data_IF_504940612572
#
_entry.id   IF_504940612572
#
_cell.length_a   1.000
_cell.length_b   1.000
_cell.length_c   1.000
_cell.angle_alpha   90.00
_cell.angle_beta   90.00
_cell.angle_gamma   90.00
#
_symmetry.space_group_name_H-M   'P 1'
#
loop_
_entity.id
_entity.type
_entity.pdbx_description
1 polymer ?
#
# COMPACT_ATOMS: atom_id res chain seq x y z
N UNK A 1 -15.54 -14.00 -10.10
CA UNK A 1 -15.30 -14.56 -11.75
C UNK A 1 -13.56 -14.46 -12.25
N UNK A 2 -13.17 -13.66 -12.38
CA UNK A 2 -11.77 -13.48 -12.88
C UNK A 2 -10.75 -14.07 -12.18
N UNK A 3 -10.63 -14.56 -10.65
CA UNK A 3 -9.56 -15.48 -9.99
C UNK A 3 -10.05 -16.60 -10.59
N UNK A 4 -11.29 -17.37 -10.51
CA UNK A 4 -11.60 -18.45 -11.27
C UNK A 4 -10.92 -18.64 -12.67
N UNK A 5 -10.93 -17.50 -13.89
CA UNK A 5 -10.44 -17.59 -14.99
C UNK A 5 -8.92 -17.65 -14.76
N UNK A 6 -8.47 -16.88 -13.61
CA UNK A 6 -6.50 -16.52 -14.03
C UNK A 6 -6.02 -17.95 -13.13
N UNK A 7 -6.94 -19.06 -12.44
CA UNK A 7 -6.10 -19.88 -11.48
C UNK A 7 -5.39 -20.84 -12.48
N UNK A 8 -6.19 -21.66 -13.43
CA UNK A 8 -5.13 -22.08 -14.59
C UNK A 8 -3.93 -21.40 -15.26
N UNK A 9 -4.14 -20.60 -15.16
CA UNK A 9 -2.99 -19.71 -15.98
C UNK A 9 -1.65 -19.66 -14.26
N UNK A 10 -2.19 -19.51 -13.54
CA UNK A 10 -1.22 -19.19 -12.19
C UNK A 10 -1.09 -21.23 -11.97
N UNK A 11 -1.79 -22.25 -12.01
CA UNK A 11 -1.21 -23.36 -11.84
C UNK A 11 -0.28 -23.64 -13.51
N UNK A 12 -0.85 -23.63 -13.60
CA UNK A 12 0.02 -23.69 -15.65
C UNK A 12 1.19 -22.98 -15.00
N UNK A 13 1.73 -21.67 -14.30
CA UNK A 13 3.09 -21.21 -14.74
C UNK A 13 3.81 -21.10 -13.80
N UNK A 14 2.97 -22.10 -12.49
CA UNK A 14 3.80 -22.62 -11.26
C UNK A 14 4.00 -24.31 -11.78
N UNK A 15 3.64 -24.66 -12.70
CA UNK A 15 4.03 -25.75 -13.24
C UNK A 15 5.35 -25.92 -13.91
N UNK A 16 5.45 -24.78 -14.68
CA UNK A 16 6.47 -24.48 -15.86
C UNK A 16 7.86 -24.41 -14.59
N UNK A 17 7.26 -23.33 -13.40
CA UNK A 17 8.69 -22.76 -12.75
C UNK A 17 9.04 -24.13 -11.89
N UNK A 18 8.11 -24.75 -11.41
CA UNK A 18 8.46 -26.21 -10.54
C UNK A 18 9.19 -27.12 -11.51
N UNK A 19 8.63 -27.47 -12.91
CA UNK A 19 9.62 -28.23 -13.77
C UNK A 19 11.11 -27.43 -14.26
N UNK A 20 11.26 -25.91 -14.38
CA UNK A 20 12.59 -26.05 -14.19
C UNK A 20 13.26 -26.01 -12.81
N UNK A 21 12.72 -25.40 -12.03
CA UNK A 21 13.82 -25.44 -10.70
C UNK A 21 13.92 -26.79 -9.93
N UNK A 22 13.03 -27.84 -10.58
CA UNK A 22 13.20 -29.07 -10.15
C UNK A 22 14.65 -29.57 -11.23
N UNK A 23 14.21 -29.49 -12.48
CA UNK A 23 15.09 -29.94 -13.38
C UNK A 23 16.97 -29.97 -12.91
N UNK A 24 16.51 -28.11 -12.76
CA UNK A 24 18.26 -27.94 -12.15
C UNK A 24 18.82 -28.53 -11.17
N UNK A 25 17.61 -28.36 -10.21
CA UNK A 25 17.91 -29.44 -8.64
C UNK A 25 18.45 -30.77 -8.81
N UNK A 26 18.03 -31.39 -9.87
CA UNK A 26 18.48 -32.71 -10.80
C UNK A 26 19.57 -32.78 -11.05
N UNK A 27 20.11 -32.23 -11.89
CA UNK A 27 21.54 -31.71 -11.96
C UNK A 27 22.71 -31.63 -10.73
N UNK A 28 22.01 -30.58 -9.75
CA UNK A 28 23.27 -29.91 -8.65
C UNK A 28 23.08 -31.04 -7.43
N UNK A 29 22.42 -31.75 -7.58
CA UNK A 29 22.33 -32.74 -6.45
C UNK A 29 22.64 -34.49 -6.85
N UNK A 30 24.04 -34.43 -6.76
CA UNK A 30 24.40 -35.96 -7.45
C UNK A 30 25.13 -36.87 -6.18
N UNK A 31 25.09 -36.06 -5.10
CA UNK A 31 26.16 -36.56 -3.50
C UNK A 31 25.19 -36.91 -2.31
N UNK A 32 24.05 -36.79 -2.47
CA UNK A 32 23.48 -38.04 -1.18
C UNK A 32 22.11 -37.65 -1.05
N UNK A 33 21.72 -38.84 -1.07
CA UNK A 33 20.62 -39.25 -1.12
C UNK A 33 19.43 -39.03 -1.89
N UNK A 34 19.97 -38.41 -3.37
CA UNK A 34 18.81 -37.92 -4.19
C UNK A 34 17.66 -37.92 -3.91
N UNK A 35 16.81 -39.01 -4.15
CA UNK A 35 15.78 -39.80 -3.83
C UNK A 35 14.84 -38.70 -3.05
N UNK A 36 15.51 -38.27 -1.34
CA UNK A 36 14.86 -37.98 -0.41
C UNK A 36 14.95 -36.64 -0.41
N UNK A 37 15.65 -35.93 -0.93
CA UNK A 37 15.60 -34.27 -1.54
C UNK A 37 14.35 -33.78 -2.50
N UNK A 38 15.01 -34.90 -3.29
CA UNK A 38 13.62 -34.61 -4.54
C UNK A 38 12.15 -34.88 -4.01
N UNK A 39 11.83 -35.81 -3.21
CA UNK A 39 10.64 -36.12 -2.73
C UNK A 39 10.32 -34.90 -1.50
N UNK A 40 11.08 -34.42 -0.62
CA UNK A 40 10.69 -33.36 0.27
C UNK A 40 11.01 -31.90 -0.88
N UNK A 41 11.48 -31.72 -1.49
CA UNK A 41 11.04 -30.76 -2.45
C UNK A 41 10.01 -30.68 -3.36
N UNK A 42 9.84 -31.14 -3.84
CA UNK A 42 8.29 -31.72 -4.71
C UNK A 42 6.99 -31.34 -3.37
N UNK A 43 7.65 -31.63 -2.13
CA UNK A 43 5.89 -31.84 -1.30
C UNK A 43 6.20 -29.85 -0.59
N UNK A 44 7.30 -29.57 -0.32
CA UNK A 44 7.72 -27.86 0.26
C UNK A 44 7.30 -26.91 -1.28
N UNK A 45 7.43 -27.63 -2.51
CA UNK A 45 6.92 -26.61 -3.59
C UNK A 45 5.44 -26.47 -3.72
N UNK A 46 5.03 -27.37 -3.86
CA UNK A 46 3.21 -27.81 -4.27
C UNK A 46 3.16 -27.10 -2.91
N UNK A 47 3.18 -27.04 -1.27
CA UNK A 47 2.56 -26.82 -0.13
C UNK A 47 3.05 -25.24 -0.51
N UNK A 48 4.20 -24.73 -1.07
CA UNK A 48 4.37 -23.19 -0.93
C UNK A 48 3.36 -22.76 -2.17
N UNK A 49 2.97 -23.51 -3.58
CA UNK A 49 2.63 -23.03 -4.67
C UNK A 49 0.86 -23.49 -4.69
N UNK A 50 0.41 -23.90 -3.42
CA UNK A 50 -0.90 -23.94 -3.28
C UNK A 50 -1.03 -23.49 -2.36
N UNK A 51 -0.21 -22.47 -1.24
CA UNK A 51 -0.65 -21.96 0.08
C UNK A 51 -1.20 -20.68 0.04
N UNK A 52 -1.71 -20.29 -1.22
CA UNK A 52 -2.63 -18.81 -1.24
C UNK A 52 -4.53 -19.76 -1.80
N UNK A 53 -4.56 -20.59 -2.23
CA UNK A 53 -5.61 -21.47 -2.33
C UNK A 53 -6.30 -22.21 -0.91
N UNK A 54 -5.20 -23.18 -0.37
CA UNK A 54 -4.98 -23.15 1.08
C UNK A 54 -5.03 -21.95 2.45
N UNK A 55 -4.64 -21.11 1.83
CA UNK A 55 -5.43 -19.84 2.82
C UNK A 55 -6.19 -19.60 2.63
N UNK A 56 -7.20 -19.26 1.34
CA UNK A 56 -8.68 -18.83 1.31
C UNK A 56 -9.61 -20.09 2.00
N UNK A 57 -9.51 -20.87 1.63
CA UNK A 57 -10.18 -22.30 2.35
C UNK A 57 -10.66 -22.41 3.70
N UNK A 58 -8.87 -22.44 4.12
CA UNK A 58 -9.26 -22.33 5.56
C UNK A 58 -10.02 -21.39 6.32
N UNK A 59 -10.54 -21.89 7.43
CA UNK A 59 -11.19 -21.14 8.65
C UNK A 59 -10.11 -20.37 8.83
N UNK A 60 -10.45 -19.34 9.81
CA UNK A 60 -10.31 -18.17 10.30
C UNK A 60 -8.99 -18.86 11.56
N UNK A 61 -7.85 -18.82 11.58
CA UNK A 61 -7.09 -19.81 12.29
C UNK A 61 -5.43 -19.55 12.58
N UNK A 62 -4.53 -20.25 13.36
CA UNK A 62 -3.23 -19.53 13.45
C UNK A 62 -2.86 -20.32 12.16
N UNK A 63 -3.49 -21.39 11.66
CA UNK A 63 -2.46 -21.60 10.52
C UNK A 63 -3.43 -21.19 9.33
N UNK A 64 -4.38 -20.84 9.59
CA UNK A 64 -4.72 -19.91 8.06
C UNK A 64 -3.74 -18.57 7.94
N UNK A 65 -3.68 -17.72 9.46
CA UNK A 65 -2.79 -17.46 8.65
C UNK A 65 -1.37 -17.15 8.36
N UNK A 66 -0.59 -18.73 9.13
CA UNK A 66 0.78 -18.91 8.42
C UNK A 66 0.59 -19.23 6.91
N UNK A 67 -0.47 -19.97 6.84
CA UNK A 67 -0.93 -19.88 5.19
C UNK A 67 -0.67 -18.54 4.21
N UNK A 68 -1.89 -17.46 4.92
CA UNK A 68 -1.64 -16.26 4.70
C UNK A 68 -0.06 -15.34 4.23
N UNK A 69 0.29 -15.46 5.48
CA UNK A 69 1.73 -14.98 5.37
C UNK A 69 2.64 -16.03 4.08
N UNK A 70 2.50 -16.98 4.51
CA UNK A 70 3.52 -17.81 3.06
C UNK A 70 2.93 -17.16 1.92
N UNK A 71 1.62 -17.43 1.39
CA UNK A 71 1.37 -17.19 0.25
C UNK A 71 1.20 -15.47 -0.60
N UNK A 72 1.46 -14.71 0.49
CA UNK A 72 2.23 -13.12 0.59
C UNK A 72 3.95 -13.55 -0.40
N UNK A 73 4.61 -13.70 0.09
CA UNK A 73 5.78 -13.75 0.57
C UNK A 73 6.11 -14.51 -1.19
N UNK A 74 5.16 -16.21 -1.32
CA UNK A 74 5.45 -16.81 -2.35
C UNK A 74 4.88 -15.74 -3.58
N UNK A 75 4.07 -15.21 -3.60
CA UNK A 75 3.47 -14.44 -4.99
C UNK A 75 4.80 -13.99 -5.67
N UNK A 76 5.41 -13.02 -4.48
CA UNK A 76 6.50 -12.02 -5.01
C UNK A 76 7.89 -12.78 -5.35
N UNK A 77 8.18 -14.25 -4.87
CA UNK A 77 9.43 -14.91 -5.04
C UNK A 77 8.73 -15.24 -6.62
N UNK A 78 7.46 -16.11 -6.42
CA UNK A 78 6.90 -16.70 -8.07
C UNK A 78 7.41 -15.70 -8.68
N UNK A 79 6.81 -14.25 -9.00
CA UNK A 79 6.57 -13.66 -10.23
C UNK A 79 8.58 -14.07 -10.40
N UNK A 80 9.14 -13.45 -9.51
CA UNK A 80 10.35 -12.85 -9.27
C UNK A 80 11.22 -14.00 -9.90
N UNK A 81 11.06 -14.96 -9.31
CA UNK A 81 11.23 -16.31 -10.08
C UNK A 81 11.13 -16.66 -11.66
N UNK A 82 9.88 -16.62 -11.98
CA UNK A 82 9.32 -17.16 -13.28
C UNK A 82 10.07 -15.91 -14.65
N UNK A 83 10.09 -14.31 -13.61
CA UNK A 83 10.73 -13.60 -14.95
C UNK A 83 12.26 -13.93 -14.77
N UNK A 84 13.02 -14.06 -14.13
CA UNK A 84 14.53 -14.47 -14.21
C UNK A 84 14.44 -16.27 -15.03
N UNK A 85 13.69 -16.57 -14.38
CA UNK A 85 13.73 -18.17 -15.17
C UNK A 85 13.14 -17.95 -16.88
N UNK A 86 12.03 -17.38 -17.36
CA UNK A 86 12.09 -17.16 -18.45
C UNK A 86 12.58 -16.25 -19.28
N UNK A 87 13.55 -15.60 -18.53
CA UNK A 87 14.60 -14.58 -19.01
C UNK A 87 15.84 -15.62 -19.43
N UNK A 88 16.07 -16.56 -17.90
CA UNK A 88 17.09 -17.62 -18.47
C UNK A 88 16.92 -18.06 -19.74
N UNK A 89 15.54 -18.96 -20.00
CA UNK A 89 15.12 -19.82 -21.10
C UNK A 89 15.13 -19.05 -22.38
N UNK A 90 14.94 -17.97 -22.50
CA UNK A 90 14.98 -16.99 -23.41
C UNK A 90 16.53 -16.65 -24.53
N UNK A 91 17.29 -16.56 -22.99
CA UNK A 91 19.10 -16.39 -23.53
C UNK A 91 19.37 -17.90 -23.55
N UNK A 92 19.02 -18.60 -23.09
CA UNK A 92 19.09 -20.55 -23.30
C UNK A 92 19.38 -20.61 -24.77
N UNK A 93 18.53 -19.84 -25.71
CA UNK A 93 17.92 -20.17 -26.68
C UNK A 93 19.10 -20.13 -27.70
N UNK A 94 19.85 -19.08 -27.42
CA UNK A 94 21.28 -18.58 -28.24
C UNK A 94 22.50 -19.37 -28.16
N UNK A 95 22.44 -20.22 -27.12
CA UNK A 95 23.42 -20.78 -26.39
C UNK A 95 23.67 -21.91 -27.37
N UNK A 96 24.27 -22.59 -28.24
CA UNK A 96 24.44 -23.71 -28.99
C UNK A 96 24.61 -24.76 -28.40
N UNK A 97 25.26 -25.33 -26.93
CA UNK A 97 25.38 -26.68 -26.52
C UNK A 97 25.12 -26.34 -25.06
N UNK A 98 24.27 -26.97 -24.71
CA UNK A 98 23.71 -26.85 -23.19
C UNK A 98 24.84 -27.54 -22.27
N UNK A 99 25.77 -27.31 -22.04
CA UNK A 99 26.90 -28.84 -20.25
C UNK A 99 25.94 -28.02 -19.95
N UNK A 100 25.81 -29.35 -18.77
CA UNK A 100 25.48 -29.32 -17.13
C UNK A 100 25.67 -28.22 -16.50
N UNK A 101 27.00 -28.16 -16.47
CA UNK A 101 28.10 -27.72 -15.91
C UNK A 101 27.54 -25.47 -15.83
N UNK A 102 26.67 -25.44 -17.42
CA UNK A 102 26.62 -23.92 -17.64
C UNK A 102 24.92 -24.00 -17.01
N UNK A 103 24.07 -24.90 -17.29
CA UNK A 103 22.68 -24.86 -16.48
C UNK A 103 22.98 -25.19 -14.85
N UNK A 104 23.87 -26.26 -14.30
CA UNK A 104 23.75 -25.90 -12.86
C UNK A 104 24.21 -23.99 -12.68
N UNK A 105 24.93 -23.72 -12.91
CA UNK A 105 25.55 -22.01 -12.77
C UNK A 105 24.56 -21.52 -13.10
N UNK A 106 23.78 -21.45 -14.14
CA UNK A 106 22.83 -20.57 -14.80
C UNK A 106 21.44 -20.53 -13.36
N UNK A 107 20.95 -21.71 -13.06
CA UNK A 107 20.62 -21.91 -11.93
C UNK A 107 20.75 -21.76 -10.53
N UNK A 108 22.34 -21.77 -10.38
CA UNK A 108 22.54 -21.08 -9.24
C UNK A 108 22.53 -19.15 -8.91
N UNK A 109 22.73 -18.66 -10.42
CA UNK A 109 22.74 -17.22 -10.35
C UNK A 109 21.18 -16.89 -10.10
N UNK A 110 20.09 -17.45 -10.88
CA UNK A 110 18.86 -17.47 -10.43
C UNK A 110 18.38 -17.55 -9.25
N UNK A 111 18.91 -18.22 -9.03
CA UNK A 111 18.69 -18.51 -7.20
C UNK A 111 18.72 -17.52 -6.40
N UNK A 112 20.10 -16.96 -6.56
CA UNK A 112 20.58 -16.07 -5.97
C UNK A 112 20.16 -14.94 -5.93
N UNK A 113 19.85 -14.48 -6.98
CA UNK A 113 18.84 -13.12 -7.69
C UNK A 113 17.76 -13.11 -6.84
N UNK A 114 16.73 -14.27 -7.20
CA UNK A 114 15.63 -14.03 -6.22
C UNK A 114 15.60 -14.01 -4.68
N UNK A 115 17.32 -14.75 -4.01
CA UNK A 115 17.05 -14.63 -3.24
C UNK A 115 17.26 -12.94 -2.80
N UNK A 116 18.55 -12.74 -3.06
CA UNK A 116 18.88 -10.98 -3.24
C UNK A 116 17.57 -10.19 -3.41
N UNK A 117 16.86 -10.44 -4.27
CA UNK A 117 15.61 -9.26 -4.92
C UNK A 117 14.83 -9.26 -3.24
N UNK A 118 14.21 -10.83 -3.03
CA UNK A 118 13.80 -10.81 -1.50
C UNK A 118 13.76 -10.40 -0.84
N UNK A 119 15.24 -10.61 -0.72
CA UNK A 119 15.88 -10.46 0.72
C UNK A 119 15.53 -8.42 1.13
N UNK A 120 16.55 -8.04 0.23
CA UNK A 120 16.19 -6.69 -0.23
C UNK A 120 14.65 -5.95 -0.41
N UNK A 121 14.35 -6.39 -1.02
CA UNK A 121 12.79 -6.30 -0.90
C UNK A 121 11.86 -5.93 0.18
N UNK A 122 12.24 -7.25 1.05
CA UNK A 122 11.82 -7.34 2.33
C UNK A 122 12.17 -6.32 3.35
N UNK A 123 13.26 -5.88 3.22
CA UNK A 123 13.69 -4.79 4.31
C UNK A 123 13.58 -3.49 3.83
N UNK A 124 13.40 -3.17 2.35
CA UNK A 124 13.18 -2.10 1.69
C UNK A 124 11.98 -1.36 1.68
N UNK A 125 10.93 -2.44 1.73
CA UNK A 125 9.59 -2.42 2.08
C UNK A 125 8.96 -1.88 3.64
N UNK A 126 9.84 -2.30 4.49
CA UNK A 126 10.05 -1.90 6.02
C UNK A 126 10.47 -0.61 5.84
N UNK A 127 11.30 0.01 5.18
CA UNK A 127 11.85 1.57 5.62
C UNK A 127 10.77 2.49 5.06
N UNK A 128 10.64 3.52 6.63
CA UNK A 128 9.83 4.49 6.04
C UNK A 128 10.64 5.81 5.60
N UNK A 129 10.06 6.27 4.84
CA UNK A 129 11.23 7.95 4.17
C UNK A 129 9.92 8.92 4.66
N UNK A 130 10.78 10.15 5.14
CA UNK A 130 9.89 11.31 5.36
C UNK A 130 10.43 12.41 3.96
N UNK A 131 8.93 12.92 3.41
CA UNK A 131 9.10 13.42 2.40
C UNK A 131 8.76 14.77 2.64
N UNK A 132 9.44 16.37 2.72
CA UNK A 132 8.47 17.63 2.80
C UNK A 132 8.40 17.59 1.72
N UNK A 133 7.44 18.56 1.68
CA UNK A 133 6.46 19.83 0.38
C UNK A 133 6.31 20.74 1.04
N UNK A 134 6.34 22.14 0.04
CA UNK A 134 6.06 23.35 0.54
C UNK A 134 4.83 23.77 -0.51
N UNK A 135 3.38 23.64 0.48
CA UNK A 135 2.29 24.58 -0.77
C UNK A 135 1.96 25.69 -0.55
N UNK A 136 1.81 26.63 -1.06
CA UNK A 136 1.30 27.76 -0.94
C UNK A 136 -0.16 28.13 -0.68
N UNK A 137 -0.75 28.38 -0.28
CA UNK A 137 -2.27 29.11 -0.51
C UNK A 137 -2.43 30.36 0.02
N UNK A 138 -3.19 30.77 -1.22
CA UNK A 138 -3.00 32.84 -0.97
C UNK A 138 -4.68 33.10 -0.33
N UNK A 139 -4.69 32.45 1.41
CA UNK A 139 -6.04 32.58 2.22
C UNK A 139 -5.01 32.67 3.40
N UNK A 140 -6.33 33.37 4.21
CA UNK A 140 -5.90 33.90 5.55
C UNK A 140 -5.97 32.74 6.45
N UNK A 141 -5.00 32.47 7.72
CA UNK A 141 -5.45 31.29 8.32
C UNK A 141 -4.88 31.36 9.56
N UNK A 142 -6.26 32.54 10.32
CA UNK A 142 -6.36 33.24 11.49
C UNK A 142 -5.24 33.39 12.32
N UNK A 143 -4.14 34.26 11.14
CA UNK A 143 -3.30 35.32 11.76
C UNK A 143 -1.54 33.96 11.84
N UNK A 144 -2.13 32.65 11.06
CA UNK A 144 -0.92 31.76 11.34
C UNK A 144 0.12 32.06 9.82
N UNK A 145 1.65 31.95 9.60
CA UNK A 145 2.08 32.10 8.69
C UNK A 145 2.13 30.65 8.19
N UNK A 146 2.23 29.51 8.64
CA UNK A 146 2.62 28.40 8.34
C UNK A 146 1.85 27.28 9.05
N UNK A 147 1.21 26.29 8.58
CA UNK A 147 0.33 25.52 8.81
C UNK A 147 1.27 23.76 8.57
N UNK A 148 1.69 23.56 9.28
CA UNK A 148 2.63 21.86 9.42
C UNK A 148 1.51 20.40 9.22
N UNK A 149 1.37 20.10 7.91
CA UNK A 149 0.10 18.62 8.19
C UNK A 149 1.35 17.33 7.57
N UNK A 150 1.12 16.41 8.72
CA UNK A 150 1.44 15.45 8.41
C UNK A 150 0.45 14.10 7.66
N UNK A 151 0.42 13.80 6.24
CA UNK A 151 0.27 13.17 5.77
C UNK A 151 0.52 12.04 5.57
N UNK A 152 -0.34 10.68 6.42
CA UNK A 152 0.29 8.99 5.92
C UNK A 152 -1.21 8.30 5.34
N UNK A 153 -0.68 7.56 4.14
CA UNK A 153 -2.32 6.58 3.67
C UNK A 153 -1.32 5.33 3.65
N UNK A 154 -2.37 4.53 3.68
CA UNK A 154 -1.90 2.85 2.54
C UNK A 154 -1.00 2.38 3.60
N UNK A 155 -1.52 2.34 4.83
CA UNK A 155 -1.23 1.39 6.15
C UNK A 155 -1.16 0.21 6.14
N UNK A 156 -2.67 -0.43 5.18
CA UNK A 156 -2.95 -1.54 5.34
C UNK A 156 -2.36 -2.67 6.23
N UNK A 157 -2.46 -2.22 7.83
CA UNK A 157 -2.73 -3.02 9.05
C UNK A 157 -3.57 -4.48 8.65
N UNK A 158 -2.40 -5.45 8.45
CA UNK A 158 -2.88 -6.47 8.29
C UNK A 158 -2.14 -7.94 8.57
N UNK A 159 -1.92 -9.12 7.85
CA UNK A 159 -1.37 -10.23 7.94
C UNK A 159 0.42 -9.57 8.31
N UNK A 160 0.93 -8.91 7.25
CA UNK A 160 1.83 -8.15 7.03
C UNK A 160 2.68 -6.86 7.19
N UNK A 161 2.01 -6.17 7.47
CA UNK A 161 1.97 -4.94 8.54
C UNK A 161 1.10 -4.70 10.16
N UNK A 162 1.97 -3.99 10.44
CA UNK A 162 1.55 -4.40 12.19
C UNK A 162 2.27 -3.19 13.16
N UNK A 163 2.07 -3.23 14.58
CA UNK A 163 2.65 -2.83 15.73
C UNK A 163 4.20 -2.08 15.13
N UNK A 164 5.18 -3.02 14.66
CA UNK A 164 6.37 -2.59 14.07
C UNK A 164 6.58 -1.42 13.21
N UNK A 165 5.42 -1.10 12.32
CA UNK A 165 5.74 -0.28 11.14
C UNK A 165 5.18 1.09 12.19
N UNK A 166 3.55 0.56 12.53
CA UNK A 166 3.29 1.65 13.58
C UNK A 166 3.77 2.44 14.27
N UNK A 167 4.82 1.85 15.47
CA UNK A 167 5.68 2.30 16.05
C UNK A 167 6.92 2.91 15.02
N UNK A 168 7.27 2.93 13.95
CA UNK A 168 8.31 4.06 13.31
C UNK A 168 7.67 4.67 12.43
N UNK A 169 5.64 4.56 12.28
CA UNK A 169 5.46 6.40 11.79
C UNK A 169 5.21 6.85 12.71
N UNK A 170 4.33 6.44 13.80
CA UNK A 170 4.76 7.68 15.15
C UNK A 170 5.56 7.88 15.66
N UNK A 171 6.60 7.17 15.28
CA UNK A 171 7.99 8.24 15.64
C UNK A 171 8.31 9.36 14.81
N UNK A 172 8.04 8.82 13.60
CA UNK A 172 8.42 9.98 12.46
C UNK A 172 6.77 11.38 12.69
N UNK A 173 5.97 10.52 12.41
CA UNK A 173 5.05 11.92 12.93
C UNK A 173 5.42 12.76 13.94
N UNK A 174 5.88 12.05 15.16
CA UNK A 174 6.29 13.14 15.86
C UNK A 174 7.66 13.61 16.09
N UNK A 175 8.38 13.56 15.15
CA UNK A 175 9.67 13.47 15.13
C UNK A 175 9.33 15.03 14.32
N UNK A 176 8.41 15.01 13.45
CA UNK A 176 8.01 16.15 12.28
C UNK A 176 7.20 17.27 12.64
N UNK A 177 7.16 17.40 14.33
CA UNK A 177 6.02 18.11 14.82
C UNK A 177 4.77 18.83 14.64
N UNK A 178 4.09 17.82 13.51
CA UNK A 178 3.03 18.52 12.76
C UNK A 178 1.60 19.14 14.00
N UNK A 179 1.66 20.04 12.87
CA UNK A 179 -0.06 20.60 13.90
C UNK A 179 -1.13 19.88 13.48
N UNK A 180 -1.27 18.98 12.40
CA UNK A 180 -2.19 18.28 11.95
C UNK A 180 -1.79 17.26 11.31
N UNK A 181 -2.25 15.89 11.77
CA UNK A 181 -1.95 14.46 10.98
C UNK A 181 -3.40 14.17 10.23
N UNK A 182 -3.09 13.78 8.91
CA UNK A 182 -3.75 13.28 8.35
C UNK A 182 -4.03 11.95 8.04
N UNK A 183 -4.25 10.77 8.14
CA UNK A 183 -4.34 9.74 7.79
C UNK A 183 -5.65 9.08 5.85
N UNK A 184 -5.07 9.75 5.03
CA UNK A 184 -5.83 9.61 3.83
C UNK A 184 -6.15 8.36 3.00
N UNK A 185 -7.33 7.08 4.32
CA UNK A 185 -7.02 6.27 3.52
C UNK A 185 -6.59 4.72 3.91
N UNK A 186 -7.42 3.65 3.80
CA UNK A 186 -6.55 2.40 3.26
C UNK A 186 -5.74 1.97 4.52
N UNK A 187 -6.10 2.36 6.01
CA UNK A 187 -5.66 1.78 7.44
C UNK A 187 -5.22 0.31 7.12
N UNK A 188 -6.44 -0.22 6.77
CA UNK A 188 -6.53 -2.18 6.96
C UNK A 188 -6.77 -2.19 5.53
N UNK A 189 -6.41 -3.91 5.98
CA UNK A 189 -6.01 -4.81 5.02
C UNK A 189 -7.65 -5.64 4.84
N UNK A 190 -8.61 -4.81 4.66
CA UNK A 190 -9.68 -5.31 4.25
C UNK A 190 -10.21 -6.43 5.36
N UNK A 191 -9.54 -7.22 6.03
CA UNK A 191 -9.59 -7.89 7.21
C UNK A 191 -9.23 -7.54 8.60
N UNK A 192 -10.14 -6.85 9.51
CA UNK A 192 -9.68 -6.48 11.11
C UNK A 192 -8.85 -7.49 11.62
N UNK A 193 -9.26 -8.61 11.64
CA UNK A 193 -8.92 -9.87 12.39
C UNK A 193 -7.33 -10.80 11.71
N UNK A 194 -7.00 -10.06 10.60
CA UNK A 194 -5.69 -10.07 10.28
C UNK A 194 -4.65 -9.09 10.94
N UNK A 195 -5.36 -8.01 12.02
CA UNK A 195 -4.30 -7.25 12.38
C UNK A 195 -3.66 -8.46 13.66
N UNK A 196 -2.72 -7.87 14.09
CA UNK A 196 -2.14 -8.63 15.51
C UNK A 196 -2.10 -8.16 16.25
N UNK A 197 -2.13 -8.22 17.35
CA UNK A 197 -2.33 -7.18 18.66
C UNK A 197 -2.92 -5.89 18.55
N UNK A 198 -4.32 -6.20 18.05
CA UNK A 198 -4.71 -4.64 17.49
C UNK A 198 -4.85 -3.66 18.75
N UNK A 199 -5.09 -4.09 20.36
CA UNK A 199 -4.29 -3.24 21.36
C UNK A 199 -3.51 -2.37 21.66
N UNK A 200 -2.58 -3.14 21.16
CA UNK A 200 -1.04 -2.54 21.35
C UNK A 200 -1.13 -1.54 20.04
N UNK A 201 -1.97 -1.59 18.91
CA UNK A 201 -1.37 -0.78 18.08
C UNK A 201 -2.48 0.58 17.90
N UNK A 202 -3.75 0.75 18.87
CA UNK A 202 -4.54 1.35 19.70
C UNK A 202 -3.50 2.28 20.62
N UNK A 203 -2.72 1.34 20.90
CA UNK A 203 -2.17 2.20 22.12
C UNK A 203 -0.63 3.01 21.69
N UNK A 204 -0.56 2.36 20.50
CA UNK A 204 0.40 3.53 20.14
C UNK A 204 0.13 4.62 18.76
N UNK A 205 -1.21 3.97 18.12
CA UNK A 205 -1.51 5.57 17.72
C UNK A 205 -1.93 6.41 18.35
N UNK A 206 -2.39 6.06 19.60
CA UNK A 206 -2.70 7.16 20.30
C UNK A 206 -1.16 7.77 20.92
N UNK A 207 -0.22 7.70 20.47
CA UNK A 207 1.05 8.39 20.79
C UNK A 207 1.06 9.89 19.69
N UNK A 208 0.56 9.38 18.58
CA UNK A 208 0.23 10.46 17.61
C UNK A 208 -0.09 12.04 18.83
N UNK A 209 0.93 12.86 17.87
CA UNK A 209 1.13 14.50 19.24
C UNK A 209 0.83 15.24 17.73
N UNK A 210 -0.14 16.11 17.95
CA UNK A 210 -0.44 17.20 16.99
C UNK A 210 -1.13 17.93 18.01
N UNK A 211 -1.21 19.26 17.50
CA UNK A 211 -1.83 20.34 17.72
C UNK A 211 -3.56 20.26 17.67
N UNK A 212 -3.68 20.09 16.43
CA UNK A 212 -4.97 20.43 16.17
C UNK A 212 -5.84 18.62 16.23
N UNK A 213 -4.91 17.57 16.30
CA UNK A 213 -5.45 16.33 16.28
C UNK A 213 -5.24 15.69 15.24
N UNK A 214 -6.07 14.30 15.08
CA UNK A 214 -5.50 13.49 13.96
C UNK A 214 -6.81 12.62 12.95
N UNK A 215 -7.08 13.16 11.78
CA UNK A 215 -8.18 12.56 11.38
C UNK A 215 -8.19 11.47 9.93
N UNK A 216 -8.93 11.00 10.06
CA UNK A 216 -8.54 9.55 8.85
C UNK A 216 -9.93 10.22 7.92
N UNK A 217 -9.78 8.97 6.54
CA UNK A 217 -10.69 9.65 5.74
C UNK A 217 -10.71 7.62 5.51
N UNK A 218 -11.37 6.71 4.46
CA UNK A 218 -12.03 5.48 4.51
C UNK A 218 -10.92 4.96 2.99
N UNK A 219 -10.52 4.26 2.76
CA UNK A 219 -9.86 3.84 1.87
C UNK A 219 -10.80 2.95 0.84
N UNK A 220 -10.42 2.35 -0.18
CA UNK A 220 -10.98 1.04 -0.34
C UNK A 220 -10.85 -0.22 0.08
N UNK A 221 -9.92 -0.45 0.30
CA UNK A 221 -9.70 -1.25 1.29
C UNK A 221 -9.90 -1.00 2.62
N UNK A 222 -10.69 -0.15 3.13
CA UNK A 222 -11.27 -0.03 4.49
C UNK A 222 -12.63 -1.03 4.92
N UNK A 223 -12.71 -2.06 4.34
CA UNK A 223 -14.30 -2.85 4.27
C UNK A 223 -13.70 -3.87 4.52
N UNK A 224 -14.63 -4.73 4.92
CA UNK A 224 -14.51 -6.37 5.63
C UNK A 224 -14.84 -7.09 4.11
N UNK A 225 -13.77 -7.45 3.55
CA UNK A 225 -13.59 -8.43 2.40
C UNK A 225 -12.83 -9.21 2.61
N UNK A 226 -13.55 -10.48 1.77
CA UNK A 226 -12.50 -11.55 1.67
C UNK A 226 -11.34 -11.47 0.24
N UNK A 227 -10.11 -11.29 0.37
CA UNK A 227 -9.46 -11.43 -0.80
C UNK A 227 -8.88 -12.62 -1.14
N UNK A 228 -8.86 -12.44 -2.45
CA UNK A 228 -8.11 -14.10 -3.15
C UNK A 228 -7.04 -13.66 -4.28
N UNK A 229 -6.04 -13.71 -4.13
CA UNK A 229 -5.03 -13.08 -5.06
C UNK A 229 -4.81 -11.40 -5.94
N UNK A 230 -5.38 -10.35 -5.03
CA UNK A 230 -5.86 -10.01 -5.22
C UNK A 230 -7.18 -9.15 -5.65
N UNK A 231 -8.15 -10.56 -5.79
CA UNK A 231 -9.44 -9.69 -5.86
C UNK A 231 -10.43 -10.15 -4.76
N UNK A 232 -11.23 -9.53 -4.63
CA UNK A 232 -12.22 -9.09 -3.47
C UNK A 232 -13.59 -10.11 -3.48
N UNK A 233 -13.89 -11.06 -2.70
CA UNK A 233 -14.94 -11.89 -2.50
C UNK A 233 -15.65 -11.02 -1.37
N UNK A 234 -16.62 -10.12 -1.69
CA UNK A 234 -17.67 -9.59 -0.26
C UNK A 234 -19.53 -9.36 -0.20
N UNK A 235 -19.70 -9.06 0.74
CA UNK A 235 -21.06 -8.76 0.92
C UNK A 235 -21.11 -7.53 0.57
N UNK A 236 -22.82 -7.32 0.34
CA UNK A 236 -22.64 -5.75 0.14
C UNK A 236 -23.43 -4.89 1.41
N UNK A 237 -23.20 -5.47 2.94
CA UNK A 237 -23.26 -5.07 4.02
C UNK A 237 -22.13 -4.67 4.55
N UNK A 238 -22.08 -3.59 5.56
CA UNK A 238 -21.70 -2.71 6.73
C UNK A 238 -21.27 -4.34 7.42
N UNK A 239 -20.33 -4.45 7.54
CA UNK A 239 -19.68 -5.99 8.67
C UNK A 239 -19.05 -5.19 10.19
N UNK A 240 -19.48 -6.42 11.04
CA UNK A 240 -18.99 -6.58 12.26
C UNK A 240 -17.40 -5.91 12.31
N UNK A 241 -16.41 -5.93 11.13
CA UNK A 241 -15.17 -5.76 10.89
C UNK A 241 -15.10 -4.31 11.00
N UNK A 242 -16.08 -3.80 9.85
CA UNK A 242 -15.92 -2.54 9.85
C UNK A 242 -16.08 -1.37 11.04
N UNK A 243 -16.89 -1.97 11.64
CA UNK A 243 -17.40 -1.48 13.37
C UNK A 243 -16.05 -1.70 14.04
N UNK A 244 -15.44 -3.01 13.96
CA UNK A 244 -14.36 -2.46 14.40
C UNK A 244 -13.14 -2.09 14.25
N UNK A 245 -13.11 -1.19 13.01
CA UNK A 245 -12.38 -1.00 12.27
C UNK A 245 -12.22 0.70 12.64
N UNK A 246 -13.45 1.17 13.41
CA UNK A 246 -14.07 2.43 13.24
C UNK A 246 -14.02 2.54 14.88
N UNK A 247 -14.31 1.64 15.70
CA UNK A 247 -13.99 1.49 16.99
C UNK A 247 -12.01 1.20 17.29
N UNK A 248 -11.22 0.94 16.79
CA UNK A 248 -10.06 0.76 16.86
C UNK A 248 -9.28 2.38 16.37
N UNK A 249 -10.06 2.96 15.52
CA UNK A 249 -9.55 4.11 15.26
C UNK A 249 -9.79 5.08 16.36
N UNK A 250 -11.33 5.35 16.88
CA UNK A 250 -11.86 6.14 17.81
C UNK A 250 -11.22 6.05 18.98
N UNK A 251 -10.88 4.74 19.41
CA UNK A 251 -10.05 4.31 20.98
C UNK A 251 -8.57 4.94 20.82
N UNK A 252 -7.92 4.88 19.28
CA UNK A 252 -6.58 5.60 19.29
C UNK A 252 -6.46 7.17 19.23
N UNK A 253 -7.67 7.79 19.70
CA UNK A 253 -8.02 9.01 19.34
C UNK A 253 -8.13 9.71 18.14
N UNK A 254 -8.19 8.90 16.53
CA UNK A 254 -8.59 9.34 15.81
C UNK A 254 -9.92 9.75 15.25
N UNK A 255 -10.12 10.91 14.38
CA UNK A 255 -11.26 11.19 14.33
C UNK A 255 -11.94 10.94 12.82
N UNK A 256 -12.32 10.17 12.36
CA UNK A 256 -13.04 9.51 11.45
C UNK A 256 -14.32 10.66 10.26
N UNK A 257 -13.30 11.01 9.63
CA UNK A 257 -14.37 12.27 8.36
C UNK A 257 -14.86 11.57 7.46
N UNK A 258 -16.02 10.92 7.06
CA UNK A 258 -16.50 10.21 6.37
C UNK A 258 -18.09 11.10 5.44
N UNK A 259 -17.50 11.77 4.43
CA UNK A 259 -18.04 12.65 3.81
C UNK A 259 -17.98 14.38 4.65
N UNK A 260 -17.50 14.43 5.67
CA UNK A 260 -17.63 15.16 6.60
C UNK A 260 -16.92 16.47 7.01
N UNK A 261 -17.17 17.90 6.39
CA UNK A 261 -16.38 18.94 6.60
C UNK A 261 -16.31 19.83 8.40
N UNK A 262 -15.28 19.66 8.78
CA UNK A 262 -15.21 20.71 10.18
C UNK A 262 -14.51 21.71 9.43
N UNK A 263 -14.64 23.01 10.82
CA UNK A 263 -13.73 24.00 10.93
C UNK A 263 -12.79 23.92 11.88
N UNK A 264 -11.32 23.88 11.96
CA UNK A 264 -10.52 23.72 12.45
C UNK A 264 -10.08 24.99 13.41
N UNK A 265 -10.05 25.61 14.53
CA UNK A 265 -9.87 26.46 15.44
C UNK A 265 -10.20 27.79 14.74
N UNK A 266 -11.61 27.94 14.03
CA UNK A 266 -12.04 29.19 13.46
C UNK A 266 -10.48 29.57 12.25
N UNK A 267 -10.00 28.90 11.88
CA UNK A 267 -8.89 28.88 10.98
C UNK A 267 -9.06 28.44 9.56
N UNK A 268 -8.90 27.11 9.52
CA UNK A 268 -9.37 26.59 7.86
C UNK A 268 -10.39 25.46 8.03
N UNK A 269 -10.49 24.68 7.27
CA UNK A 269 -11.62 23.83 6.66
C UNK A 269 -10.96 22.48 6.63
N UNK A 270 -11.04 20.77 7.43
CA UNK A 270 -10.95 19.78 6.98
C UNK A 270 -11.86 19.18 6.35
N UNK A 271 -12.06 18.21 5.17
CA UNK A 271 -12.82 17.65 4.91
C UNK A 271 -12.48 16.72 4.62
N UNK A 272 -13.24 15.24 5.00
CA UNK A 272 -12.77 13.70 4.68
C UNK A 272 -14.10 13.08 3.36
N UNK A 273 -13.22 12.93 2.76
CA UNK A 273 -14.31 12.13 1.46
C UNK A 273 -14.39 10.61 1.86
N UNK A 274 -15.60 10.03 1.43
CA UNK A 274 -16.13 9.02 1.58
C UNK A 274 -15.27 8.10 0.45
N UNK A 275 -14.34 7.25 0.11
CA UNK A 275 -13.84 6.80 -0.58
C UNK A 275 -15.25 5.92 -1.67
N UNK A 276 -14.85 6.37 -2.81
CA UNK A 276 -15.61 6.01 -3.62
C UNK A 276 -16.43 4.61 -4.20
N UNK A 277 -14.96 3.73 -4.06
CA UNK A 277 -15.09 2.11 -4.67
C UNK A 277 -15.61 1.51 -3.35
N UNK A 278 -15.66 2.10 -1.91
CA UNK A 278 -16.10 1.48 -0.61
C UNK A 278 -17.90 2.01 -0.83
N UNK A 279 -17.84 2.95 -0.88
CA UNK A 279 -19.60 3.40 -1.01
C UNK A 279 -20.28 2.85 -1.88
N UNK A 280 -19.77 2.36 -3.51
CA UNK A 280 -20.49 1.83 -4.33
C UNK A 280 -20.36 0.21 -3.80
N UNK A 281 -19.12 -0.35 -2.76
CA UNK A 281 -19.59 -1.87 -2.61
C UNK A 281 -20.84 -1.79 -1.32
N UNK A 282 -20.92 -0.80 -0.86
CA UNK A 282 -21.99 -0.67 0.58
C UNK A 282 -23.33 -0.27 -0.15
N UNK A 283 -23.24 0.45 -1.00
CA UNK A 283 -24.58 0.61 -1.59
C UNK A 283 -24.98 2.28 -1.23
N UNK A 284 -23.97 2.56 -0.71
CA UNK A 284 -24.15 4.52 -0.17
C UNK A 284 -23.38 5.20 -1.78
N UNK A 285 -24.32 6.26 -1.66
CA UNK A 285 -23.22 7.25 -2.48
C UNK A 285 -22.29 8.19 -1.88
N UNK A 286 -21.54 8.87 -2.20
CA UNK A 286 -20.54 9.58 -1.98
C UNK A 286 -20.56 11.00 -2.12
N UNK A 287 -20.70 11.83 -1.08
CA UNK A 287 -21.04 13.36 -1.29
C UNK A 287 -20.03 13.82 -2.91
N UNK A 288 -21.28 14.89 -3.65
CA UNK A 288 -19.96 15.20 -4.36
C UNK A 288 -19.51 16.64 -3.84
N UNK A 289 -18.04 17.14 -4.70
CA UNK A 289 -17.50 18.23 -4.10
C UNK A 289 -18.09 19.26 -3.61
N UNK A 290 -19.10 19.54 -4.45
CA UNK A 290 -19.94 20.92 -4.24
C UNK A 290 -20.87 20.61 -2.93
N UNK A 291 -21.35 19.74 -2.75
CA UNK A 291 -22.10 20.13 -1.23
C UNK A 291 -21.60 19.68 -0.07
N UNK A 292 -20.29 18.48 -0.29
CA UNK A 292 -19.18 18.31 0.31
C UNK A 292 -18.57 20.07 1.64
N UNK A 293 -18.23 21.03 0.49
CA UNK A 293 -17.59 22.01 0.69
C UNK A 293 -18.72 23.82 0.56
N UNK A 294 -20.42 22.92 0.13
CA UNK A 294 -21.38 24.48 0.27
C UNK A 294 -21.45 25.34 1.81
N UNK A 295 -21.22 24.45 2.73
CA UNK A 295 -21.21 25.51 3.71
C UNK A 295 -19.48 25.89 4.15
N UNK A 296 -18.95 25.74 3.56
CA UNK A 296 -17.22 26.70 3.98
C UNK A 296 -17.45 28.41 3.43
N UNK A 297 -16.96 28.29 4.37
CA UNK A 297 -15.97 30.04 4.30
C UNK A 297 -14.91 30.11 3.37
N UNK A 298 -15.02 30.13 1.92
CA UNK A 298 -13.66 30.06 1.26
C UNK A 298 -12.83 31.05 0.94
N UNK A 299 -12.78 31.79 1.97
CA UNK A 299 -11.92 32.89 2.29
C UNK A 299 -10.87 31.71 3.44
N UNK A 300 -11.60 31.02 3.68
CA UNK A 300 -10.09 30.46 4.81
C UNK A 300 -9.65 29.14 3.88
N UNK A 301 -8.81 28.81 4.02
CA UNK A 301 -8.18 27.76 3.35
C UNK A 301 -8.74 26.23 3.61
N UNK A 302 -9.28 25.29 2.68
CA UNK A 302 -9.80 24.27 2.50
C UNK A 302 -8.95 22.92 2.17
N UNK A 303 -8.41 21.88 3.16
CA UNK A 303 -7.89 20.78 3.14
C UNK A 303 -9.08 19.99 3.31
N UNK A 304 -8.70 19.09 1.79
CA UNK A 304 -9.90 17.88 1.22
C UNK A 304 -8.93 16.39 1.53
N UNK A 305 -8.97 15.46 3.05
CA UNK A 305 -9.13 14.23 2.50
C UNK A 305 -9.39 13.11 2.09
N UNK A 306 -8.85 12.72 0.63
CA UNK A 306 -9.43 11.70 -0.48
C UNK A 306 -8.26 10.61 -0.33
N UNK A 307 -8.83 8.85 -0.25
CA UNK A 307 -7.91 8.34 -0.72
C UNK A 307 -7.22 8.10 -2.20
N UNK A 308 -8.38 8.10 -2.85
CA UNK A 308 -8.28 8.39 -5.08
C UNK A 308 -8.19 9.37 -5.16
N UNK A 309 -7.13 9.46 -5.43
CA UNK A 309 -6.39 10.74 -6.11
C UNK A 309 -7.59 11.30 -7.80
N UNK A 310 -8.76 11.79 -7.19
CA UNK A 310 -10.01 11.43 -8.38
C UNK A 310 -10.44 12.86 -7.91
N UNK A 311 -11.38 13.26 -9.25
CA UNK A 311 -12.22 14.53 -9.26
C UNK A 311 -11.90 16.06 -8.82
N UNK A 312 -10.16 15.83 -9.16
CA UNK A 312 -9.51 17.08 -9.08
C UNK A 312 -10.18 18.28 -9.55
N UNK A 313 -10.40 18.25 -10.49
CA UNK A 313 -11.10 19.85 -11.21
C UNK A 313 -12.30 19.74 -10.59
N UNK A 314 -12.94 18.86 -10.02
CA UNK A 314 -14.56 19.52 -9.35
C UNK A 314 -14.30 19.74 -7.60
N UNK A 315 -12.96 19.65 -6.78
CA UNK A 315 -12.90 19.68 -5.89
C UNK A 315 -12.10 21.34 -5.90
N UNK A 316 -11.56 21.57 -7.03
CA UNK A 316 -10.73 23.20 -7.28
C UNK A 316 -11.87 23.80 -7.40
N UNK A 317 -12.95 23.69 -8.56
CA UNK A 317 -14.15 24.28 -8.39
C UNK A 317 -15.13 24.32 -7.29
N UNK A 318 -14.97 23.68 -6.76
CA UNK A 318 -15.90 24.15 -4.82
C UNK A 318 -14.97 24.34 -4.13
N UNK A 319 -13.96 25.16 -4.05
CA UNK A 319 -12.92 25.72 -3.46
C UNK A 319 -11.93 24.78 -2.62
N UNK A 320 -12.04 23.60 -3.12
CA UNK A 320 -10.66 23.14 -2.16
C UNK A 320 -9.45 23.94 -2.65
N UNK A 321 -8.41 24.24 -1.50
CA UNK A 321 -7.18 24.59 -2.25
C UNK A 321 -6.03 23.55 -2.00
N UNK A 322 -6.02 22.07 -0.79
CA UNK A 322 -5.04 21.09 -0.75
C UNK A 322 -6.15 20.04 -0.99
N UNK A 323 -5.45 18.50 -1.74
CA UNK A 323 -6.14 17.33 -1.82
C UNK A 323 -5.22 16.92 -1.52
N UNK A 324 -5.39 16.08 -0.14
CA UNK A 324 -4.48 14.73 0.42
C UNK A 324 -5.05 13.69 0.28
N UNK A 325 -4.27 12.60 -1.01
CA UNK A 325 -4.30 11.77 -1.27
C UNK A 325 -3.41 10.86 -0.77
N UNK A 326 -3.94 9.04 -1.41
CA UNK A 326 -2.92 8.22 -1.38
C UNK A 326 -3.41 7.02 -2.46
N UNK A 327 -3.77 5.55 -2.11
CA UNK A 327 -4.00 4.97 -3.21
C UNK A 327 -3.01 4.09 -4.50
N UNK A 328 -2.41 5.21 -5.06
CA UNK A 328 -1.72 4.60 -5.95
C UNK A 328 -0.31 4.19 -6.07
N UNK A 329 0.23 4.28 -4.79
CA UNK A 329 1.14 3.51 -4.09
C UNK A 329 2.56 3.68 -5.03
N UNK A 330 2.48 4.63 -6.18
CA UNK A 330 3.40 4.90 -6.93
C UNK A 330 3.71 3.91 -8.19
N UNK A 331 2.83 2.58 -8.49
CA UNK A 331 2.88 1.83 -9.27
C UNK A 331 3.60 0.95 -9.18
N UNK A 332 3.84 0.46 -7.76
CA UNK A 332 4.72 -0.57 -7.23
C UNK A 332 5.31 -1.85 -7.63
N UNK A 333 4.90 -2.00 -8.88
CA UNK A 333 5.53 -3.06 -9.85
C UNK A 333 6.53 -2.33 -11.02
N UNK A 334 7.26 -2.35 -11.12
CA UNK A 334 8.64 -2.60 -12.11
C UNK A 334 8.29 -3.27 -13.12
N UNK A 335 7.82 -2.21 -14.55
CA UNK A 335 8.22 -1.31 -15.12
C UNK A 335 7.04 -0.26 -15.08
N UNK A 336 6.06 -0.49 -14.08
CA UNK A 336 4.78 0.41 -13.72
C UNK A 336 4.68 1.66 -13.23
N UNK A 337 5.94 1.63 -12.46
CA UNK A 337 6.03 2.76 -11.72
C UNK A 337 6.80 3.58 -12.57
N UNK A 338 5.79 4.32 -13.71
CA UNK A 338 6.10 4.98 -14.14
C UNK A 338 4.84 6.03 -13.42
N UNK A 339 5.15 7.61 -13.06
CA UNK A 339 4.59 8.69 -12.43
C UNK A 339 3.24 8.72 -12.81
N UNK A 340 2.39 8.47 -12.35
CA UNK A 340 1.13 8.86 -12.83
C UNK A 340 1.13 10.32 -12.06
N UNK A 341 2.24 11.23 -13.18
CA UNK A 341 2.06 12.46 -13.42
C UNK A 341 0.44 12.87 -13.38
N UNK A 342 -0.46 12.75 -12.29
CA UNK A 342 -1.47 13.91 -12.59
C UNK A 342 -1.15 15.22 -11.51
N UNK A 343 -0.53 15.84 -12.52
CA UNK A 343 -1.01 17.33 -11.99
C UNK A 343 -2.19 17.97 -11.94
N UNK A 344 -2.97 18.18 -10.85
CA UNK A 344 -4.14 18.78 -10.22
C UNK A 344 -2.97 20.04 -9.98
N UNK A 345 -3.55 21.63 -9.97
CA UNK A 345 -3.07 22.59 -9.04
C UNK A 345 -3.12 21.65 -7.91
N UNK A 346 -2.03 21.63 -6.47
CA UNK A 346 -2.09 21.63 -5.55
C UNK A 346 -2.31 20.21 -4.88
N UNK A 347 -2.35 19.03 -5.97
CA UNK A 347 -2.66 18.02 -5.06
C UNK A 347 -1.21 16.97 -4.82
N UNK A 348 -1.07 16.69 -3.34
CA UNK A 348 0.35 15.60 -2.77
C UNK A 348 -0.52 14.47 -2.76
N UNK A 349 -0.24 13.60 -3.89
CA UNK A 349 -0.75 12.66 -3.84
C UNK A 349 0.84 11.81 -3.62
N UNK A 350 0.25 10.71 -3.03
CA UNK A 350 2.16 9.63 -2.46
C UNK A 350 2.21 8.85 -3.25
N UNK A 351 3.74 8.87 -3.08
CA UNK A 351 4.72 7.59 -3.79
C UNK A 351 4.74 6.47 -3.46
N UNK A 352 4.02 5.84 -2.43
CA UNK A 352 4.03 3.95 -1.79
C UNK A 352 3.84 4.14 -0.26
N UNK A 353 3.17 2.75 -0.14
CA UNK A 353 3.02 2.70 1.11
C UNK A 353 3.88 2.96 2.63
N UNK A 354 3.14 3.49 2.88
CA UNK A 354 3.69 4.36 4.67
C UNK A 354 4.66 4.97 4.49
N UNK A 355 4.52 6.09 4.33
CA UNK A 355 5.45 7.63 4.50
C UNK A 355 4.87 8.78 4.91
N UNK A 356 5.24 9.14 5.50
CA UNK A 356 4.45 10.15 6.10
C UNK A 356 5.23 11.53 5.47
N UNK A 357 4.01 12.68 4.28
CA UNK A 357 4.76 13.77 4.19
C UNK A 357 4.47 14.85 5.44
N UNK A 358 5.17 15.78 4.89
CA UNK A 358 5.31 16.65 6.06
C UNK A 358 4.97 18.34 5.25
N UNK A 359 3.46 18.89 4.69
CA UNK A 359 3.19 19.68 4.25
C UNK A 359 3.43 21.51 5.08
N UNK A 360 4.28 22.46 4.62
CA UNK A 360 4.58 23.05 5.14
C UNK A 360 3.03 24.51 4.61
N UNK A 361 2.26 25.17 5.09
CA UNK A 361 1.69 26.19 4.20
C UNK A 361 1.88 27.27 4.13
N UNK A 362 1.87 28.62 3.77
CA UNK A 362 3.13 29.48 3.77
C UNK A 362 1.77 30.81 3.64
N UNK A 363 1.64 31.74 4.26
CA UNK A 363 0.48 32.99 3.63
C UNK A 363 1.53 33.97 2.63
N UNK A 364 1.32 34.30 1.69
CA UNK A 364 1.20 35.14 0.86
C UNK A 364 2.28 34.92 -0.38
N UNK A 365 1.62 35.34 -1.47
CA UNK A 365 2.65 34.85 -2.60
C UNK A 365 2.51 33.73 -3.45
N UNK A 366 1.59 33.81 -4.64
CA UNK A 366 1.85 31.94 -5.88
C UNK A 366 3.48 32.77 -5.86
N UNK A 367 4.30 31.73 -5.79
CA UNK A 367 5.97 31.31 -6.28
C UNK A 367 5.55 29.52 -6.58
N UNK A 368 4.78 29.15 -7.04
CA UNK A 368 4.65 27.63 -7.37
C UNK A 368 6.07 27.52 -8.06
N UNK A 369 7.12 27.58 -6.91
CA UNK A 369 8.21 26.62 -7.88
C UNK A 369 8.01 25.29 -7.60
N UNK A 370 7.32 25.03 -8.31
CA UNK A 370 6.97 23.62 -8.83
C UNK A 370 8.34 23.43 -9.59
N UNK A 371 9.30 22.45 -9.05
CA UNK A 371 10.14 22.57 -10.28
C UNK A 371 9.82 21.78 -11.07
N UNK A 372 9.97 23.12 -12.53
CA UNK A 372 9.98 22.32 -13.95
C UNK A 372 10.68 21.33 -14.07
N UNK A 373 9.98 20.80 -15.20
CA UNK A 373 10.18 19.18 -15.35
C UNK A 373 11.55 18.13 -15.25
N UNK A 374 12.44 18.90 -14.40
CA UNK A 374 14.08 18.65 -14.27
C UNK A 374 15.04 18.38 -12.66
N UNK A 375 13.63 18.91 -12.11
CA UNK A 375 13.91 18.37 -10.52
C UNK A 375 13.19 17.68 -9.93
N UNK A 376 13.74 16.28 -10.56
CA UNK A 376 14.31 15.48 -9.78
C UNK A 376 13.40 14.80 -8.11
N UNK A 377 12.38 14.16 -9.01
CA UNK A 377 12.62 13.45 -7.15
C UNK A 377 12.99 12.64 -7.96
N UNK A 378 14.21 12.86 -6.77
CA UNK A 378 15.55 11.57 -6.25
C UNK A 378 14.87 10.53 -6.24
N UNK A 379 14.75 9.39 -6.44
CA UNK A 379 15.28 8.04 -6.80
C UNK A 379 15.55 7.48 -5.50
N UNK A 380 15.25 6.63 -4.87
CA UNK A 380 15.45 5.42 -4.19
C UNK A 380 14.14 4.59 -4.29
N UNK A 381 14.20 4.56 -5.89
CA UNK A 381 13.20 3.46 -6.25
C UNK A 381 13.92 1.87 -6.84
N UNK A 382 14.35 1.08 -6.16
CA UNK A 382 14.59 0.00 -6.15
C UNK A 382 13.79 -1.45 -5.63
N UNK A 383 12.51 -1.92 -6.29
CA UNK A 383 12.24 -2.89 -5.90
C UNK A 383 11.31 -2.75 -4.16
N UNK A 384 9.94 -2.35 -4.43
CA UNK A 384 8.92 -2.97 -3.00
C UNK A 384 8.64 -3.61 -4.08
N UNK A 385 8.91 -4.99 -2.88
CA UNK A 385 8.09 -5.94 -3.04
C UNK A 385 6.60 -5.92 -2.48
N UNK A 386 5.48 -5.48 -3.14
CA UNK A 386 4.57 -5.19 -2.68
C UNK A 386 3.83 -6.31 -1.32
N UNK A 387 3.42 -5.55 -0.42
CA UNK A 387 2.68 -6.56 0.69
C UNK A 387 1.31 -6.62 -0.42
N UNK A 388 1.88 -8.06 -0.73
CA UNK A 388 0.81 -8.81 -2.14
C UNK A 388 -1.06 -8.41 -1.17
N UNK A 389 -1.36 -7.67 -1.36
CA UNK A 389 -3.20 -7.77 -1.28
C UNK A 389 -4.19 -8.91 -1.87
#
# INVERSE_FOLDING_TARGET
MLAVILAPFYLALNYYLYKRSFSWLTVCIHIIHPDKIRFCYRILYWITGFSLLIAFVLPQSRLQRIFKILSNYWIGIFFCALFLAAAGDLIGLFIPKKDQSILAAAGVMILAAVLVFTVYGSIHARHIDTTDYVVTVDKACAGRKELRVALVADLHLGYNSGLSQVKKIVKQINQGKPDLVCIAGDIFDNEYRAVKDPEKIEKELGKIQSTYGTYACWGNHDIGEKILGGFTFGTKKASDNDRQMEELLSRSGIRLLDDKTILIDGAFYLAGRKDSSKARKIGELRRGAKDLLKDCDLTKPVIVMDHEPKEFKQLSEAGADLDLSGHTHDGQIFPGNKPSRMAGPHTLTRRSSVHAALAGLVDGSLTADLPREDSMCLQNNLWEVPPLV
#
